data_IF_663751159933
#
_entry.id   IF_663751159933
#
_cell.length_a   1.000
_cell.length_b   1.000
_cell.length_c   1.000
_cell.angle_alpha   90.00
_cell.angle_beta   90.00
_cell.angle_gamma   90.00
#
_symmetry.space_group_name_H-M   'P 1'
#
loop_
_entity.id
_entity.type
_entity.pdbx_description
1 polymer ?
#
# COMPACT_ATOMS: atom_id res chain seq x y z
N UNK A 1 7.17 5.71 -1.18
CA UNK A 1 5.39 6.18 -0.41
C UNK A 1 5.22 7.47 -0.71
N UNK A 2 3.83 7.49 -1.65
CA UNK A 2 2.99 9.17 -1.73
C UNK A 2 2.27 8.76 -0.65
N UNK A 3 1.83 10.00 -0.19
CA UNK A 3 0.95 10.47 1.44
C UNK A 3 0.08 11.19 0.64
N UNK A 4 -1.46 11.07 0.31
CA UNK A 4 -1.85 9.96 0.01
C UNK A 4 -1.87 9.40 -1.13
N UNK A 5 -1.94 8.05 -1.24
CA UNK A 5 -2.14 7.19 -2.51
C UNK A 5 -3.37 7.77 -3.56
N UNK A 6 -3.13 7.98 -4.74
CA UNK A 6 -4.52 7.88 -5.31
C UNK A 6 -4.46 6.19 -6.17
N UNK A 7 -5.73 6.14 -6.66
CA UNK A 7 -5.87 4.82 -7.32
C UNK A 7 -4.88 4.33 -8.30
N UNK A 8 -4.56 5.25 -8.93
CA UNK A 8 -3.62 4.86 -10.30
C UNK A 8 -2.69 4.69 -9.92
N UNK A 9 -1.88 4.62 -9.06
CA UNK A 9 -0.59 4.80 -8.32
C UNK A 9 -0.50 3.67 -7.38
N UNK A 10 -1.42 2.80 -7.35
CA UNK A 10 -1.43 1.47 -6.08
C UNK A 10 -0.97 0.45 -6.52
N UNK A 11 -0.87 0.52 -8.54
CA UNK A 11 0.06 -0.67 -9.28
C UNK A 11 -0.64 -2.15 -7.81
N UNK A 12 -2.22 -2.74 -8.07
CA UNK A 12 -1.93 -3.56 -7.25
C UNK A 12 -1.54 -5.65 -7.87
N UNK A 13 -1.55 -5.09 -9.73
CA UNK A 13 -0.82 -6.01 -10.12
C UNK A 13 0.86 -6.57 -9.42
N UNK A 14 1.24 -5.01 -8.90
CA UNK A 14 2.60 -5.73 -8.19
C UNK A 14 2.66 -6.58 -7.35
N UNK A 15 1.93 -7.69 -6.80
CA UNK A 15 1.68 -8.63 -5.69
C UNK A 15 1.92 -9.74 -6.71
N UNK A 16 1.54 -10.01 -7.51
CA UNK A 16 2.09 -11.37 -8.43
C UNK A 16 3.63 -11.58 -8.58
N UNK A 17 4.26 -9.95 -8.96
CA UNK A 17 5.42 -10.06 -9.14
C UNK A 17 6.17 -10.09 -7.58
N UNK A 18 5.83 -9.80 -6.57
CA UNK A 18 6.13 -10.36 -5.50
C UNK A 18 6.09 -11.73 -4.81
N UNK A 19 5.02 -12.35 -5.24
CA UNK A 19 4.68 -13.51 -4.85
C UNK A 19 5.51 -14.79 -5.56
N UNK A 20 6.57 -14.27 -6.21
CA UNK A 20 7.55 -14.80 -6.78
C UNK A 20 9.64 -14.95 -6.01
N UNK A 21 8.50 -14.03 -5.10
CA UNK A 21 9.99 -13.70 -3.85
C UNK A 21 9.57 -13.97 -2.32
N UNK A 22 8.35 -14.39 -2.31
CA UNK A 22 7.78 -14.55 -0.74
C UNK A 22 6.49 -15.32 -0.96
N UNK A 23 5.95 -15.94 0.21
CA UNK A 23 5.22 -17.28 0.07
C UNK A 23 3.75 -16.52 0.28
N UNK A 24 3.92 -15.21 0.86
CA UNK A 24 2.70 -14.54 1.60
C UNK A 24 3.66 -12.87 0.69
N UNK A 25 1.96 -12.32 0.44
CA UNK A 25 1.77 -11.08 -0.42
C UNK A 25 0.78 -10.31 0.25
N UNK A 26 0.72 -9.21 1.05
CA UNK A 26 -0.11 -8.51 1.19
C UNK A 26 -0.40 -6.89 0.69
N UNK A 27 -0.93 -6.47 1.03
CA UNK A 27 -1.28 -4.71 0.29
C UNK A 27 -1.41 -3.81 1.80
N UNK A 28 -0.69 -2.43 2.09
CA UNK A 28 -0.48 -1.52 3.10
C UNK A 28 -1.34 -0.54 2.27
N UNK A 29 -2.03 0.36 2.54
CA UNK A 29 -3.31 1.21 1.65
C UNK A 29 -3.42 2.20 2.37
N UNK A 30 -2.88 3.39 1.38
CA UNK A 30 -3.49 5.00 1.89
C UNK A 30 -3.71 5.94 1.03
N UNK A 31 -4.80 5.10 0.60
CA UNK A 31 -5.64 5.91 -0.54
C UNK A 31 -7.01 6.51 0.49
N UNK A 32 -7.14 8.01 0.09
CA UNK A 32 -8.08 8.38 0.78
C UNK A 32 -9.41 7.87 0.66
N UNK A 33 -10.25 7.89 2.34
CA UNK A 33 -11.19 7.25 2.55
C UNK A 33 -12.41 8.27 1.68
N UNK A 34 -12.37 9.72 1.51
CA UNK A 34 -13.14 10.30 1.22
C UNK A 34 -13.59 10.13 -0.34
N UNK A 35 -12.21 9.73 -0.60
CA UNK A 35 -12.41 9.67 -2.88
C UNK A 35 -12.42 8.72 -2.68
N UNK A 36 -12.66 7.05 -2.03
CA UNK A 36 -12.11 6.12 -2.78
C UNK A 36 -13.20 4.93 -1.91
N UNK A 37 -13.12 5.16 -0.86
CA UNK A 37 -13.71 4.56 0.24
C UNK A 37 -12.59 3.73 0.43
N UNK A 38 -13.32 2.16 0.29
CA UNK A 38 -12.31 0.90 0.63
C UNK A 38 -11.99 0.22 -0.95
N UNK A 39 -11.92 0.69 -1.60
CA UNK A 39 -11.70 0.26 -3.17
C UNK A 39 -10.58 -0.59 -3.55
N UNK A 40 -9.28 -0.20 -3.26
CA UNK A 40 -8.08 -0.68 -3.01
C UNK A 40 -7.95 -1.78 -2.18
N UNK A 41 -8.18 -1.67 -1.42
CA UNK A 41 -8.33 -2.38 -0.09
C UNK A 41 -9.30 -3.57 -0.91
N UNK A 42 -10.46 -3.73 -0.87
CA UNK A 42 -11.39 -5.06 -1.50
C UNK A 42 -10.79 -5.13 -3.02
N UNK A 43 -9.79 -4.28 -4.06
CA UNK A 43 -9.69 -4.83 -4.71
C UNK A 43 -8.30 -5.61 -4.52
N UNK A 44 -7.64 -5.40 -3.86
CA UNK A 44 -6.39 -6.23 -3.01
C UNK A 44 -6.76 -7.48 -1.92
N UNK A 45 -7.73 -7.70 -1.78
CA UNK A 45 -8.32 -8.94 -1.06
C UNK A 45 -8.98 -9.59 -2.60
N UNK A 46 -9.59 -9.28 -3.23
CA UNK A 46 -10.04 -10.16 -4.50
C UNK A 46 -8.85 -10.83 -5.31
N UNK A 47 -7.52 -9.38 -5.15
CA UNK A 47 -6.53 -10.20 -6.19
C UNK A 47 -5.48 -11.23 -5.36
N UNK A 48 -5.91 -11.88 -4.08
CA UNK A 48 -5.50 -12.67 -3.30
C UNK A 48 -4.67 -12.01 -2.51
N UNK A 49 -4.28 -10.56 -1.61
CA UNK A 49 -3.65 -10.24 -1.02
C UNK A 49 -4.01 -11.38 0.69
N UNK A 50 -2.96 -11.71 1.46
CA UNK A 50 -2.74 -12.51 2.52
C UNK A 50 -2.96 -11.59 3.69
N UNK A 51 -2.56 -10.26 3.46
CA UNK A 51 -2.61 -9.29 4.44
C UNK A 51 -3.61 -8.20 4.06
N UNK A 52 -4.02 -7.02 4.79
CA UNK A 52 -4.43 -6.10 4.18
C UNK A 52 -4.15 -5.16 5.86
N UNK A 53 -3.36 -3.87 5.39
CA UNK A 53 -2.86 -2.91 6.57
C UNK A 53 -3.87 -1.61 5.89
N UNK A 54 -4.14 -0.60 6.85
CA UNK A 54 -4.46 0.63 6.48
C UNK A 54 -4.40 1.27 7.65
N UNK A 55 -4.45 2.34 7.81
CA UNK A 55 -4.43 3.28 9.09
C UNK A 55 -6.09 3.36 9.64
N UNK A 56 -5.91 3.50 10.85
CA UNK A 56 -7.37 3.29 11.76
C UNK A 56 -7.43 4.29 12.70
N UNK A 57 -8.88 4.68 12.64
CA UNK A 57 -9.32 6.26 13.79
C UNK A 57 -10.68 5.64 14.47
N UNK A 58 -10.53 5.91 15.72
CA UNK A 58 -12.13 6.50 16.40
C UNK A 58 -12.46 7.48 16.48
N UNK A 59 -11.62 8.76 15.73
CA UNK A 59 -11.81 10.17 16.06
C UNK A 59 -12.09 10.48 14.13
N UNK A 60 -13.43 11.76 14.11
CA UNK A 60 -12.86 11.64 13.06
C UNK A 60 -11.85 12.42 12.11
N UNK A 61 -12.11 12.07 10.58
CA UNK A 61 -11.27 12.41 10.07
C UNK A 61 -10.18 13.49 9.27
N UNK A 62 -10.72 14.55 10.35
CA UNK A 62 -10.22 16.01 10.10
C UNK A 62 -9.36 15.96 11.42
N UNK A 63 -9.13 15.68 12.78
CA UNK A 63 -9.11 15.47 14.06
C UNK A 63 -7.05 15.15 14.29
N UNK A 64 -6.80 14.54 13.01
CA UNK A 64 -5.32 13.72 13.01
C UNK A 64 -4.86 14.31 11.69
N UNK A 65 -3.46 13.98 11.61
CA UNK A 65 -2.86 14.07 10.16
C UNK A 65 -3.28 12.76 9.29
N UNK A 66 -3.55 11.79 10.13
CA UNK A 66 -3.37 10.28 8.78
C UNK A 66 -5.10 10.27 9.09
N UNK A 67 -5.68 11.18 9.92
CA UNK A 67 -7.01 10.85 9.99
C UNK A 67 -8.22 10.86 8.17
N UNK A 68 -7.39 11.48 7.14
CA UNK A 68 -7.99 11.26 5.91
C UNK A 68 -8.19 9.76 5.36
N UNK A 69 -7.03 9.36 5.68
CA UNK A 69 -6.71 7.98 4.70
C UNK A 69 -7.32 6.55 6.10
N UNK A 70 -7.42 7.20 7.24
CA UNK A 70 -7.39 6.34 8.34
C UNK A 70 -9.02 5.42 7.84
N UNK A 71 -9.56 3.95 8.18
CA UNK A 71 -10.70 3.97 8.25
C UNK A 71 -11.23 3.97 9.80
N UNK A 72 -12.52 3.47 9.94
CA UNK A 72 -13.40 3.36 10.63
C UNK A 72 -13.86 2.35 11.12
N UNK A 73 -14.32 1.93 13.27
CA UNK A 73 -14.68 0.24 13.08
C UNK A 73 -15.53 -0.14 11.92
N UNK A 74 -16.97 0.56 11.22
CA UNK A 74 -17.54 0.28 10.61
C UNK A 74 -17.39 0.11 9.38
N UNK A 75 -15.96 0.54 8.58
CA UNK A 75 -15.49 0.46 7.46
C UNK A 75 -14.38 -1.02 7.87
N UNK A 76 -13.69 -0.80 8.65
CA UNK A 76 -12.99 -2.15 8.98
C UNK A 76 -14.58 -3.26 9.12
N UNK A 77 -14.83 -2.93 9.78
CA UNK A 77 -16.25 -4.63 10.03
C UNK A 77 -16.81 -4.79 8.41
N UNK A 78 -16.60 -3.90 7.24
CA UNK A 78 -17.40 -3.78 6.16
C UNK A 78 -16.22 -4.37 5.73
N UNK A 79 -14.72 -4.27 5.70
CA UNK A 79 -13.40 -4.91 5.06
C UNK A 79 -13.66 -6.73 5.72
N UNK A 80 -13.45 -6.56 7.02
CA UNK A 80 -13.87 -7.99 7.08
C UNK A 80 -14.83 -8.89 6.63
N UNK A 81 -16.10 -8.22 6.67
CA UNK A 81 -16.82 -8.98 5.83
C UNK A 81 -16.90 -9.22 4.28
N UNK A 82 -16.71 -8.04 3.91
CA UNK A 82 -16.12 -8.46 2.36
C UNK A 82 -15.15 -9.77 2.20
N UNK A 83 -14.13 -9.59 3.00
CA UNK A 83 -13.32 -10.75 2.79
C UNK A 83 -13.90 -12.09 2.90
N UNK A 84 -14.96 -12.59 3.25
CA UNK A 84 -15.65 -13.88 4.07
C UNK A 84 -16.75 -13.70 2.36
N UNK A 85 -16.48 -13.38 1.66
CA UNK A 85 -17.45 -13.39 0.35
C UNK A 85 -16.70 -14.47 -0.66
N UNK A 86 -17.18 -15.08 -1.47
CA UNK A 86 -16.65 -16.18 -2.25
C UNK A 86 -15.96 -14.59 -3.83
N UNK A 87 -15.09 -15.23 -4.70
CA UNK A 87 -14.64 -14.31 -5.86
C UNK A 87 -15.43 -13.78 -6.38
N UNK A 88 -16.56 -14.09 -7.08
CA UNK A 88 -17.52 -13.87 -7.60
C UNK A 88 -18.00 -13.03 -7.08
N UNK A 89 -18.85 -12.62 -5.56
CA UNK A 89 -19.29 -11.60 -4.96
C UNK A 89 -18.37 -10.65 -4.82
N UNK A 90 -16.74 -11.12 -4.44
CA UNK A 90 -16.00 -10.03 -4.31
C UNK A 90 -16.11 -9.03 -5.46
N UNK A 91 -15.42 -9.72 -6.82
CA UNK A 91 -15.82 -8.91 -7.85
C UNK A 91 -16.76 -8.68 -8.47
N UNK A 92 -18.24 -8.99 -8.17
CA UNK A 92 -19.70 -8.13 -8.44
C UNK A 92 -19.63 -6.95 -7.52
N UNK A 93 -19.67 -6.85 -6.18
CA UNK A 93 -19.42 -5.91 -5.35
C UNK A 93 -18.52 -5.05 -5.59
N UNK A 94 -17.21 -5.02 -6.23
CA UNK A 94 -16.77 -4.07 -6.36
C UNK A 94 -17.16 -3.66 -7.69
N UNK A 95 -17.45 -4.18 -8.80
CA UNK A 95 -17.72 -3.61 -10.59
C UNK A 95 -19.21 -2.63 -10.06
N UNK A 96 -20.19 -3.18 -8.90
CA UNK A 96 -20.87 -2.33 -8.90
C UNK A 96 -21.04 -1.29 -8.03
N UNK A 97 -19.55 -1.33 -6.59
CA UNK A 97 -19.43 0.09 -6.22
C UNK A 97 -18.18 0.80 -6.91
N UNK A 98 -17.25 0.72 -7.38
CA UNK A 98 -16.37 1.26 -8.66
C UNK A 98 -16.18 0.60 -9.91
N UNK A 99 -17.48 1.32 -10.92
CA UNK A 99 -17.38 0.94 -12.57
C UNK A 99 -15.41 0.89 -12.71
N UNK A 100 -14.68 2.06 -12.17
CA UNK A 100 -13.57 1.48 -12.65
C UNK A 100 -12.57 1.24 -11.88
N UNK A 101 -12.74 0.47 -11.16
CA UNK A 101 -11.83 -0.38 -10.51
C UNK A 101 -10.44 -0.64 -10.89
N UNK A 102 -10.11 -1.01 -12.22
CA UNK A 102 -9.43 -1.92 -12.92
C UNK A 102 -8.25 -0.74 -13.05
N UNK A 103 -8.28 0.62 -12.77
CA UNK A 103 -7.23 1.79 -12.65
C UNK A 103 -6.45 1.70 -11.80
N UNK A 104 -7.04 0.26 -10.43
CA UNK A 104 -6.28 0.29 -9.41
C UNK A 104 -4.49 -0.95 -9.86
N UNK A 105 -4.73 -1.81 -11.13
CA UNK A 105 -4.65 -2.87 -11.26
C UNK A 105 -2.91 -1.99 -11.49
N UNK A 106 -2.86 -1.11 -11.60
CA UNK A 106 -1.21 -0.69 -12.88
C UNK A 106 -0.31 -1.33 -13.10
N UNK A 107 0.82 -1.55 -12.94
CA UNK A 107 1.60 -2.31 -13.76
C UNK A 107 2.60 -3.00 -12.99
N UNK A 108 2.79 -4.64 -13.51
CA UNK A 108 3.43 -5.45 -12.01
C UNK A 108 5.21 -5.08 -11.82
N UNK A 109 5.67 -4.75 -13.22
CA UNK A 109 7.05 -4.23 -13.47
C UNK A 109 6.95 -2.82 -13.53
N UNK A 110 7.68 -1.74 -12.78
CA UNK A 110 7.41 -0.55 -12.44
C UNK A 110 8.96 -0.11 -11.88
N UNK A 111 9.46 0.94 -12.88
CA UNK A 111 10.28 1.83 -12.17
C UNK A 111 9.67 2.65 -11.16
N UNK A 112 10.41 2.82 -9.77
CA UNK A 112 9.89 3.83 -8.78
C UNK A 112 10.32 5.94 -10.25
N UNK A 113 9.43 6.29 -9.33
CA UNK A 113 8.92 7.86 -9.44
C UNK A 113 9.76 8.61 -9.04
N UNK A 114 10.07 9.80 -9.87
CA UNK A 114 11.33 10.43 -9.13
C UNK A 114 11.01 11.22 -7.89
N UNK A 115 9.76 11.34 -7.49
CA UNK A 115 9.13 11.62 -6.33
C UNK A 115 9.61 10.56 -4.97
N UNK A 116 9.63 9.22 -5.45
CA UNK A 116 9.54 7.65 -4.92
C UNK A 116 11.23 7.82 -4.19
N UNK A 117 11.83 7.79 -5.93
CA UNK A 117 13.69 7.63 -5.53
C UNK A 117 13.57 8.86 -4.56
N UNK A 118 13.43 9.83 -4.59
CA UNK A 118 13.87 11.19 -3.53
C UNK A 118 13.28 10.51 -2.41
N UNK A 119 12.18 10.71 -2.01
CA UNK A 119 11.80 10.17 -0.74
C UNK A 119 12.64 8.99 0.04
N UNK A 120 12.63 7.35 -0.87
CA UNK A 120 13.76 6.56 -0.54
C UNK A 120 15.35 7.10 -0.18
N UNK A 121 15.54 8.18 -0.88
CA UNK A 121 17.37 8.68 -0.66
C UNK A 121 16.85 9.73 0.48
N UNK A 122 15.94 9.85 0.54
CA UNK A 122 15.63 10.62 1.82
C UNK A 122 16.04 9.77 3.30
N UNK A 123 14.78 9.39 2.85
CA UNK A 123 14.18 8.55 4.73
C UNK A 123 15.78 6.92 4.89
N UNK A 124 16.58 6.94 3.79
CA UNK A 124 17.31 6.09 3.73
C UNK A 124 18.93 6.55 4.98
N UNK A 125 18.59 7.82 5.03
CA UNK A 125 19.61 8.45 5.66
C UNK A 125 21.06 8.03 5.17
N UNK A 126 22.22 9.10 5.57
CA UNK A 126 23.73 8.72 5.35
C UNK A 126 24.36 8.94 6.77
N UNK A 127 24.68 7.15 6.77
CA UNK A 127 25.60 7.03 8.31
C UNK A 127 26.88 6.80 7.91
N UNK A 128 27.52 7.46 8.57
CA UNK A 128 29.09 6.57 8.85
C UNK A 128 29.33 5.86 10.19
N UNK A 129 30.04 4.71 10.13
CA UNK A 129 30.32 3.83 11.20
C UNK A 129 31.61 3.62 11.23
N UNK A 130 32.80 4.39 12.17
CA UNK A 130 34.12 3.93 12.39
C UNK A 130 34.13 2.46 12.48
N UNK A 131 35.77 2.14 11.45
CA UNK A 131 35.46 0.79 10.74
C UNK A 131 36.52 0.39 12.39
N UNK A 132 36.90 -1.00 12.63
CA UNK A 132 37.77 -0.91 13.66
C UNK A 132 39.15 -1.30 13.01
N UNK A 133 39.34 -1.02 11.76
CA UNK A 133 40.82 -1.44 11.27
C UNK A 133 41.20 0.62 11.21
N UNK A 134 40.08 1.64 10.95
CA UNK A 134 40.53 2.50 10.46
C UNK A 134 39.66 3.04 9.63
N UNK A 135 39.23 4.26 9.32
CA UNK A 135 38.21 4.64 8.14
C UNK A 135 37.14 4.45 8.86
N UNK A 136 36.13 4.88 7.27
CA UNK A 136 34.80 4.86 7.51
C UNK A 136 34.12 3.91 7.13
N UNK A 137 32.90 3.39 7.43
CA UNK A 137 31.84 2.36 6.63
C UNK A 137 30.54 2.97 6.33
N UNK A 138 30.41 3.53 5.19
CA UNK A 138 29.17 4.07 4.43
C UNK A 138 28.10 2.79 4.44
N UNK A 139 26.80 3.58 4.72
CA UNK A 139 25.71 2.36 4.17
C UNK A 139 25.16 3.19 3.26
N UNK A 140 25.58 4.37 2.37
CA UNK A 140 25.33 3.91 0.76
C UNK A 140 26.52 3.24 -0.17
N UNK A 141 27.55 2.90 0.58
CA UNK A 141 28.25 1.67 -0.30
C UNK A 141 27.90 0.54 -0.76
N UNK A 142 27.98 0.30 -1.70
CA UNK A 142 28.04 -1.17 -2.11
C UNK A 142 29.38 -1.92 -1.62
N UNK A 143 28.96 -2.84 -0.90
CA UNK A 143 29.83 -3.82 -0.34
C UNK A 143 29.85 -5.28 -1.19
N UNK A 144 30.56 -5.81 -1.56
CA UNK A 144 30.71 -6.63 -2.10
C UNK A 144 31.19 -7.65 -0.95
#
# INVERSE_FOLDING_TARGET
TSYPNTLEICNLSRMEWLRQHAPEVGWSDHTKVADSGLCAAKVAIMLGANYIERHFTVLPADQTKDGPISITPELLKELSEFRALSKEEQKASIEREWPNWGITLGEPKREMTHIELLNRDYYRGRLASPKKEGGWLYNWETHE
#
